data_IF_551877829689
#
_entry.id   IF_551877829689
#
_cell.length_a   1.000
_cell.length_b   1.000
_cell.length_c   1.000
_cell.angle_alpha   90.00
_cell.angle_beta   90.00
_cell.angle_gamma   90.00
#
_symmetry.space_group_name_H-M   'P 1'
#
loop_
_entity.id
_entity.type
_entity.pdbx_description
1 polymer ?
#
# COMPACT_ATOMS: atom_id res chain seq x y z
N UNK A 1 -4.57 19.86 22.26
CA UNK A 1 -5.53 19.76 20.86
C UNK A 1 -5.08 20.13 19.83
N UNK A 2 -4.53 18.77 19.27
CA UNK A 2 -4.44 18.77 17.79
C UNK A 2 -5.69 19.12 16.99
N UNK A 3 -6.19 20.05 16.62
CA UNK A 3 -7.15 20.89 15.96
C UNK A 3 -6.45 20.12 14.28
N UNK A 4 -7.70 18.70 14.33
CA UNK A 4 -7.63 18.39 13.28
C UNK A 4 -7.97 19.09 11.75
N UNK A 5 -7.36 19.64 11.08
CA UNK A 5 -7.42 20.56 10.14
C UNK A 5 -8.24 19.38 8.84
N UNK A 6 -9.67 19.54 9.28
CA UNK A 6 -10.58 19.13 8.64
C UNK A 6 -10.26 20.23 7.60
N UNK A 7 -9.88 19.51 5.99
CA UNK A 7 -9.68 20.22 4.97
C UNK A 7 -10.52 20.80 4.56
N UNK A 8 -10.82 21.77 4.01
CA UNK A 8 -12.19 22.21 3.80
C UNK A 8 -12.83 22.42 2.68
N UNK A 9 -14.33 22.17 2.19
CA UNK A 9 -14.76 21.21 1.46
C UNK A 9 -14.55 22.46 0.07
N UNK A 10 -13.58 21.32 -0.76
CA UNK A 10 -13.85 22.54 -2.10
C UNK A 10 -11.89 21.93 -2.86
N UNK A 11 -11.24 22.11 -1.72
CA UNK A 11 -9.70 21.38 -2.04
C UNK A 11 -9.62 20.83 -3.61
N UNK A 12 -9.00 20.73 -4.57
CA UNK A 12 -8.83 19.84 -5.50
C UNK A 12 -7.88 18.56 -4.30
N UNK A 13 -7.60 17.41 -5.20
CA UNK A 13 -6.96 16.21 -5.13
C UNK A 13 -5.29 16.53 -4.34
N UNK A 14 -5.00 17.52 -5.64
CA UNK A 14 -3.50 17.34 -5.37
C UNK A 14 -3.32 18.53 -3.91
N UNK A 15 -3.95 19.61 -3.54
CA UNK A 15 -4.03 20.18 -2.68
C UNK A 15 -4.07 19.31 -1.17
N UNK A 16 -4.78 18.57 -0.75
CA UNK A 16 -5.25 17.59 -0.27
C UNK A 16 -4.10 16.81 0.30
N UNK A 17 -3.46 16.08 -0.90
CA UNK A 17 -2.55 15.01 -1.17
C UNK A 17 -1.18 15.95 -0.12
N UNK A 18 -1.07 17.41 -0.52
CA UNK A 18 -0.18 18.24 -0.09
C UNK A 18 -0.12 18.56 1.13
N UNK A 19 -1.48 19.18 1.75
CA UNK A 19 -1.49 19.32 3.06
C UNK A 19 -1.39 17.86 3.92
N UNK A 20 -2.05 16.75 3.30
CA UNK A 20 -1.39 15.84 4.43
C UNK A 20 0.27 15.31 4.53
N UNK A 21 1.05 15.43 2.79
CA UNK A 21 2.47 15.44 3.13
C UNK A 21 3.38 16.41 3.65
N UNK A 22 2.86 17.67 4.04
CA UNK A 22 3.04 18.77 5.37
C UNK A 22 3.42 17.88 6.25
N UNK A 23 1.19 17.11 6.72
CA UNK A 23 1.05 17.37 9.01
C UNK A 23 1.80 16.05 9.11
N UNK A 24 2.02 15.17 7.96
CA UNK A 24 1.90 13.50 8.27
C UNK A 24 3.60 12.90 8.04
N UNK A 25 4.18 12.04 9.07
CA UNK A 25 5.16 11.83 8.61
C UNK A 25 5.25 10.89 8.94
N UNK A 26 6.31 9.71 8.53
CA UNK A 26 6.67 8.54 8.80
C UNK A 26 7.01 8.13 10.04
N UNK A 27 7.73 8.65 11.03
CA UNK A 27 8.31 8.67 12.30
C UNK A 27 6.89 9.44 13.68
N UNK A 28 6.41 10.02 13.49
CA UNK A 28 5.85 10.55 14.23
C UNK A 28 4.14 10.12 14.32
N UNK A 29 3.57 9.94 13.14
CA UNK A 29 2.39 9.78 12.75
C UNK A 29 2.08 7.99 12.49
N UNK A 30 3.32 7.11 11.81
CA UNK A 30 3.56 5.95 11.47
C UNK A 30 2.75 6.19 10.06
N UNK A 31 2.69 7.09 9.42
CA UNK A 31 3.00 6.87 7.70
C UNK A 31 3.11 8.55 7.23
N UNK A 32 3.52 8.46 5.80
CA UNK A 32 3.73 9.51 5.12
C UNK A 32 3.10 9.79 3.84
N UNK A 33 2.79 10.65 3.15
CA UNK A 33 2.43 11.32 1.56
C UNK A 33 2.83 11.62 1.20
N UNK A 34 4.13 11.16 -0.08
CA UNK A 34 4.55 11.72 -1.12
C UNK A 34 4.18 13.35 -1.24
N UNK A 35 5.66 14.38 -0.99
CA UNK A 35 4.77 16.05 -1.22
C UNK A 35 4.58 16.20 -3.15
N UNK A 36 4.28 15.74 -3.88
CA UNK A 36 4.79 15.25 -4.93
C UNK A 36 4.56 13.99 -5.84
N UNK A 37 4.15 13.91 -7.34
CA UNK A 37 3.85 12.60 -8.16
C UNK A 37 5.66 11.71 -8.14
N UNK A 38 5.25 10.46 -8.16
CA UNK A 38 6.72 9.55 -8.17
C UNK A 38 6.59 9.14 -9.02
N UNK A 39 5.55 8.74 -9.71
CA UNK A 39 5.47 8.53 -11.09
C UNK A 39 4.73 9.34 -11.65
N UNK A 40 4.89 10.03 -12.93
CA UNK A 40 4.22 10.76 -14.12
C UNK A 40 2.97 10.28 -14.16
N UNK A 41 2.27 11.08 -14.68
CA UNK A 41 0.34 10.92 -15.30
C UNK A 41 0.47 9.93 -16.11
N UNK A 42 1.64 9.97 -17.33
CA UNK A 42 2.12 8.74 -18.37
C UNK A 42 2.41 7.62 -17.58
N UNK A 43 3.32 7.25 -16.93
CA UNK A 43 3.91 5.97 -15.93
C UNK A 43 2.79 5.49 -15.65
N UNK A 44 2.15 6.12 -14.57
CA UNK A 44 0.84 5.83 -13.80
C UNK A 44 -0.25 5.07 -14.65
N UNK A 45 -0.32 5.46 -15.69
CA UNK A 45 -1.71 5.24 -16.93
C UNK A 45 -0.92 4.05 -16.99
N UNK A 46 0.34 3.75 -17.90
CA UNK A 46 0.77 2.55 -18.33
C UNK A 46 1.00 1.36 -17.18
N UNK A 47 1.52 2.07 -16.28
CA UNK A 47 1.23 0.83 -15.21
C UNK A 47 -0.18 0.01 -14.77
N UNK A 48 -1.04 0.90 -14.48
CA UNK A 48 -2.35 0.89 -14.59
C UNK A 48 -3.05 0.14 -15.55
N UNK A 49 -2.46 0.54 -16.56
CA UNK A 49 -2.88 -0.38 -17.73
C UNK A 49 -2.18 -2.47 -17.72
N UNK A 50 -1.10 -2.11 -17.47
CA UNK A 50 -0.21 -3.43 -17.07
C UNK A 50 -0.66 -4.16 -16.03
N UNK A 51 -1.19 -3.45 -15.06
CA UNK A 51 -1.64 -3.99 -13.73
C UNK A 51 -2.98 -4.81 -14.12
N UNK A 52 -3.66 -4.19 -14.79
CA UNK A 52 -5.00 -4.59 -15.24
C UNK A 52 -5.01 -6.04 -16.39
N UNK A 53 -4.10 -5.90 -16.97
CA UNK A 53 -3.67 -6.91 -17.66
C UNK A 53 -3.22 -8.66 -16.98
N UNK A 54 -2.16 -7.95 -16.06
CA UNK A 54 -2.23 -9.06 -15.13
C UNK A 54 -3.33 -9.45 -14.43
N UNK A 55 -4.26 -8.92 -13.72
CA UNK A 55 -5.24 -9.51 -12.94
C UNK A 55 -6.61 -9.70 -13.84
N UNK A 56 -6.42 -9.43 -15.08
CA UNK A 56 -7.14 -10.71 -15.97
C UNK A 56 -6.43 -11.61 -16.59
N UNK A 57 -5.25 -12.02 -16.03
CA UNK A 57 -4.54 -13.11 -16.65
C UNK A 57 -3.65 -13.39 -17.60
N UNK A 58 -3.19 -12.22 -18.12
CA UNK A 58 -2.64 -12.13 -19.19
C UNK A 58 -1.38 -11.04 -18.68
N UNK A 59 -0.23 -12.88 -19.15
CA UNK A 59 1.13 -12.63 -18.49
C UNK A 59 2.15 -12.62 -19.72
N UNK A 60 2.52 -11.33 -19.96
CA UNK A 60 3.60 -10.83 -20.71
C UNK A 60 4.41 -12.17 -20.92
N UNK A 61 5.06 -12.25 -19.52
CA UNK A 61 6.07 -13.28 -20.08
C UNK A 61 5.79 -14.43 -20.07
N UNK A 62 4.70 -15.16 -19.65
CA UNK A 62 4.43 -16.65 -19.61
C UNK A 62 4.42 -16.92 -17.95
N UNK A 63 5.05 -16.29 -17.46
CA UNK A 63 4.67 -17.01 -16.29
C UNK A 63 3.75 -16.01 -14.73
N UNK A 64 3.14 -16.75 -14.22
CA UNK A 64 2.05 -16.40 -13.37
C UNK A 64 2.24 -15.58 -12.50
N UNK A 65 1.53 -14.83 -11.73
CA UNK A 65 2.48 -14.44 -10.39
C UNK A 65 1.96 -15.27 -9.49
N UNK A 66 2.49 -14.86 -8.21
CA UNK A 66 2.21 -15.80 -7.45
C UNK A 66 1.03 -16.31 -6.67
N UNK A 67 0.04 -15.54 -6.79
CA UNK A 67 -1.65 -15.49 -6.20
C UNK A 67 -2.51 -14.56 -7.77
N UNK A 68 -3.24 -14.77 -7.86
CA UNK A 68 -3.85 -13.90 -8.54
C UNK A 68 -5.55 -13.96 -8.40
N UNK A 69 -6.15 -12.83 -7.67
CA UNK A 69 -7.72 -13.24 -6.68
C UNK A 69 -8.93 -13.04 -8.23
N UNK A 70 -7.80 -12.12 -9.17
CA UNK A 70 -9.00 -11.81 -10.57
C UNK A 70 -8.52 -12.92 -11.92
N UNK A 71 -8.01 -13.63 -11.78
CA UNK A 71 -7.40 -14.66 -13.11
C UNK A 71 -8.87 -15.46 -13.67
N UNK A 72 -8.51 -16.09 -14.24
CA UNK A 72 -9.76 -16.34 -15.24
C UNK A 72 -10.21 -17.46 -14.56
N UNK A 73 -9.23 -18.37 -13.62
CA UNK A 73 -9.95 -19.37 -13.06
C UNK A 73 -10.90 -18.86 -11.79
N UNK A 74 -10.94 -17.87 -11.33
CA UNK A 74 -11.53 -17.49 -10.16
C UNK A 74 -13.09 -17.51 -10.35
N UNK A 75 -13.67 -18.18 -9.81
CA UNK A 75 -15.05 -18.90 -9.78
C UNK A 75 -16.09 -18.16 -9.19
N UNK A 76 -15.39 -16.71 -8.45
CA UNK A 76 -16.33 -15.77 -8.60
C UNK A 76 -15.32 -14.13 -8.94
N UNK A 77 -16.54 -13.47 -9.42
CA UNK A 77 -15.50 -12.07 -10.02
C UNK A 77 -15.57 -11.07 -8.29
N UNK A 78 -14.39 -11.34 -7.26
CA UNK A 78 -14.82 -10.43 -6.20
C UNK A 78 -14.36 -9.05 -6.12
N UNK A 79 -15.34 -8.36 -5.58
CA UNK A 79 -15.04 -6.71 -5.54
C UNK A 79 -13.97 -6.17 -5.32
N UNK A 80 -12.90 -6.88 -4.39
CA UNK A 80 -11.75 -6.42 -4.26
C UNK A 80 -10.54 -7.74 -4.44
N UNK A 81 -10.05 -7.02 -5.69
CA UNK A 81 -9.23 -8.27 -6.47
C UNK A 81 -7.18 -7.91 -6.48
N UNK A 82 -6.44 -9.00 -6.70
CA UNK A 82 -5.36 -8.57 -6.47
C UNK A 82 -4.61 -9.75 -7.15
N UNK A 83 -2.82 -9.57 -7.08
CA UNK A 83 -2.11 -10.23 -7.60
C UNK A 83 -0.55 -10.07 -6.97
N UNK A 84 -0.25 -10.96 -6.11
CA UNK A 84 0.89 -10.88 -5.82
C UNK A 84 2.29 -11.24 -6.84
N UNK A 85 3.73 -10.55 -6.56
CA UNK A 85 4.27 -10.64 -7.70
C UNK A 85 4.22 -10.48 -9.01
N UNK A 86 3.44 -9.14 -9.31
CA UNK A 86 2.77 -9.49 -10.60
C UNK A 86 4.74 -8.99 -11.31
N UNK A 87 5.76 -8.27 -10.94
CA UNK A 87 6.98 -8.33 -11.19
C UNK A 87 7.62 -9.29 -12.38
N UNK A 88 6.78 -10.58 -11.68
CA UNK A 88 6.91 -12.29 -12.70
C UNK A 88 6.83 -11.91 -13.87
N UNK A 89 5.39 -11.30 -13.76
CA UNK A 89 4.49 -11.74 -15.69
C UNK A 89 4.63 -10.63 -16.26
N UNK A 90 5.54 -9.39 -15.81
CA UNK A 90 4.88 -8.19 -16.51
C UNK A 90 6.48 -7.29 -16.56
N UNK A 91 6.86 -6.93 -17.77
CA UNK A 91 8.06 -6.00 -17.78
C UNK A 91 8.16 -4.97 -17.01
N UNK A 92 6.77 -4.16 -17.96
CA UNK A 92 6.64 -2.57 -17.07
C UNK A 92 6.28 -2.25 -15.57
N UNK A 93 5.32 -3.69 -14.92
CA UNK A 93 5.56 -3.28 -13.66
C UNK A 93 7.04 -3.66 -12.94
N UNK A 94 7.48 -4.85 -13.69
CA UNK A 94 9.18 -5.33 -12.89
C UNK A 94 10.25 -4.19 -12.99
N UNK A 95 9.59 -2.67 -14.26
CA UNK A 95 10.63 -1.89 -14.13
C UNK A 95 9.86 -0.53 -13.24
N UNK A 96 8.74 -0.91 -12.99
CA UNK A 96 8.19 0.29 -12.27
C UNK A 96 8.72 -0.16 -10.77
N UNK A 97 8.98 -1.46 -10.23
CA UNK A 97 8.76 -1.54 -8.88
C UNK A 97 10.36 -0.86 -8.75
N UNK A 98 11.11 -0.87 -9.49
CA UNK A 98 12.78 -0.07 -9.15
C UNK A 98 12.80 1.64 -9.72
N UNK A 99 11.66 2.15 -9.74
CA UNK A 99 11.93 3.51 -10.00
C UNK A 99 12.26 3.94 -8.93
N UNK A 100 13.48 4.92 -9.76
CA UNK A 100 14.25 5.43 -8.93
C UNK A 100 13.92 6.80 -7.96
N UNK A 101 12.78 7.41 -8.25
CA UNK A 101 12.23 8.31 -7.25
C UNK A 101 11.25 7.74 -6.62
N UNK A 102 10.68 6.30 -6.73
CA UNK A 102 9.86 5.52 -5.33
C UNK A 102 11.72 5.42 -4.37
N UNK A 103 12.36 4.59 -4.72
CA UNK A 103 13.30 4.50 -3.98
C UNK A 103 14.50 5.56 -3.14
N UNK A 104 14.31 6.63 -3.94
CA UNK A 104 14.82 7.90 -3.30
C UNK A 104 14.00 8.53 -2.53
N UNK A 105 12.66 8.51 -2.51
CA UNK A 105 11.44 9.35 -1.81
C UNK A 105 11.91 8.10 -0.22
N UNK A 106 11.69 6.54 -0.73
CA UNK A 106 11.72 5.92 0.49
C UNK A 106 12.56 5.90 1.40
N UNK A 107 13.66 5.52 0.64
CA UNK A 107 15.15 6.26 1.63
C UNK A 107 15.34 7.35 2.29
N UNK A 108 14.88 8.19 2.31
CA UNK A 108 15.02 9.75 2.64
C UNK A 108 13.38 9.42 3.81
N UNK A 109 12.99 9.29 3.64
CA UNK A 109 11.55 9.33 4.62
C UNK A 109 11.83 8.22 5.92
N UNK A 110 12.80 7.27 5.61
CA UNK A 110 12.65 6.12 6.01
C UNK A 110 14.47 6.26 7.23
N UNK A 111 15.05 7.16 6.55
CA UNK A 111 16.33 6.64 6.68
C UNK A 111 17.46 6.09 6.64
N UNK A 112 17.09 4.60 5.64
CA UNK A 112 17.63 3.82 4.80
C UNK A 112 18.40 4.31 4.03
N UNK A 113 19.59 2.92 4.49
CA UNK A 113 21.03 3.46 3.54
C UNK A 113 20.78 1.90 2.54
N UNK A 114 20.04 1.35 2.80
CA UNK A 114 19.32 -0.07 1.62
C UNK A 114 17.94 -0.13 1.80
N UNK A 115 17.41 -0.63 0.34
CA UNK A 115 16.14 -0.42 0.48
C UNK A 115 16.28 -1.94 -0.54
N UNK A 116 15.34 -2.94 -0.03
CA UNK A 116 15.15 -3.95 -0.45
C UNK A 116 13.41 -4.31 -0.68
N UNK A 117 13.33 -4.62 -2.16
CA UNK A 117 11.93 -5.09 -2.28
C UNK A 117 12.01 -6.80 -1.92
N UNK A 118 11.01 -6.75 -1.11
CA UNK A 118 10.50 -8.77 -0.99
C UNK A 118 9.27 -8.90 -1.38
N UNK A 119 8.27 -8.08 -1.72
CA UNK A 119 7.32 -8.44 -1.77
C UNK A 119 7.05 -7.30 -3.11
N UNK A 120 5.87 -7.70 -3.74
CA UNK A 120 5.00 -6.22 -4.26
C UNK A 120 3.62 -7.07 -4.78
N UNK A 121 2.22 -5.57 -4.63
CA UNK A 121 1.17 -6.26 -5.42
C UNK A 121 0.63 -5.31 -6.25
N UNK A 122 0.13 -5.90 -7.09
CA UNK A 122 -0.84 -5.14 -8.35
C UNK A 122 -2.40 -5.21 -7.47
N UNK A 123 -3.27 -4.33 -7.01
CA UNK A 123 -4.73 -4.33 -6.21
C UNK A 123 -5.56 -3.64 -6.78
N UNK A 124 -6.52 -4.02 -7.10
CA UNK A 124 -8.02 -2.82 -7.76
C UNK A 124 -9.12 -3.54 -6.52
N UNK A 125 -9.84 -2.50 -6.42
CA UNK A 125 -11.22 -1.99 -5.78
C UNK A 125 -12.15 -1.88 -6.97
N UNK A 126 -13.12 -3.13 -7.26
CA UNK A 126 -14.03 -2.53 -8.50
C UNK A 126 -14.92 -1.68 -7.78
N UNK A 127 -15.36 -0.88 -9.33
CA UNK A 127 -16.51 0.37 -9.23
C UNK A 127 -17.98 -0.45 -8.25
N UNK A 128 -18.45 0.11 -7.54
CA UNK A 128 -19.88 0.11 -7.31
C UNK A 128 -19.63 -1.52 -6.20
N UNK A 129 -18.84 -1.75 -5.63
CA UNK A 129 -18.20 -2.77 -5.40
C UNK A 129 -18.85 -2.47 -3.79
N UNK A 130 -19.58 -1.91 -3.39
CA UNK A 130 -20.13 -1.20 -1.96
C UNK A 130 -18.61 -2.31 -0.91
N UNK A 131 -19.50 -2.37 -0.23
CA UNK A 131 -19.01 -2.92 1.40
C UNK A 131 -17.92 -3.92 1.45
N UNK A 132 -18.27 -5.08 -0.21
CA UNK A 132 -17.28 -5.99 -0.59
C UNK A 132 -15.93 -5.26 -0.60
N UNK A 133 -15.56 -4.04 -0.85
CA UNK A 133 -14.30 -3.67 -1.08
C UNK A 133 -13.53 -3.09 -0.10
N UNK A 134 -14.50 -2.77 1.00
CA UNK A 134 -13.69 -3.23 2.19
C UNK A 134 -12.48 -3.83 2.51
N UNK A 135 -11.85 -3.05 2.99
CA UNK A 135 -10.68 -3.63 3.85
C UNK A 135 -10.40 -3.36 5.43
N UNK A 136 -10.53 -4.32 6.44
CA UNK A 136 -11.00 -3.87 7.83
C UNK A 136 -9.28 -3.32 8.28
N UNK A 137 -9.25 -2.74 9.76
CA UNK A 137 -8.33 -1.77 10.53
C UNK A 137 -7.62 -3.41 10.98
N UNK A 138 -6.06 -2.98 10.31
CA UNK A 138 -5.04 -3.97 10.58
C UNK A 138 -3.85 -3.78 10.65
N UNK A 139 -3.10 -4.33 10.97
CA UNK A 139 -1.31 -3.57 11.27
C UNK A 139 -0.39 -4.78 10.24
N UNK A 140 0.23 -4.28 9.88
CA UNK A 140 1.27 -5.44 8.69
C UNK A 140 1.91 -6.18 9.52
N UNK A 141 2.48 -5.85 10.81
CA UNK A 141 3.10 -6.52 11.68
C UNK A 141 2.69 -7.97 11.57
N UNK A 142 1.46 -7.89 11.98
CA UNK A 142 0.54 -9.52 12.28
C UNK A 142 1.23 -10.12 11.31
N UNK A 143 1.20 -10.17 10.00
CA UNK A 143 1.03 -10.60 8.93
C UNK A 143 2.54 -11.30 8.74
N UNK A 144 3.47 -9.93 8.65
CA UNK A 144 4.98 -10.04 8.30
C UNK A 144 5.86 -10.65 9.33
N UNK A 145 5.45 -10.66 10.58
CA UNK A 145 6.15 -11.34 12.06
C UNK A 145 6.40 -12.75 11.46
N UNK A 146 5.92 -13.48 10.83
CA UNK A 146 5.90 -14.54 10.68
C UNK A 146 6.94 -15.23 9.11
N UNK A 147 7.03 -13.51 8.49
CA UNK A 147 7.60 -13.70 6.93
C UNK A 147 8.91 -13.14 7.26
N UNK A 148 9.16 -12.32 8.03
CA UNK A 148 10.47 -11.21 7.72
C UNK A 148 10.97 -11.04 9.30
N UNK A 149 12.33 -10.68 9.72
CA UNK A 149 12.74 -9.84 10.62
C UNK A 149 13.56 -8.55 10.36
N UNK A 150 13.32 -7.89 11.26
CA UNK A 150 14.10 -6.30 11.01
C UNK A 150 13.34 -5.47 10.85
N UNK A 151 13.53 -4.28 10.62
CA UNK A 151 12.48 -3.20 10.22
C UNK A 151 12.05 -3.30 8.61
N UNK A 152 10.36 -2.82 8.53
CA UNK A 152 9.95 -3.24 7.00
C UNK A 152 9.00 -1.80 7.06
N UNK A 153 8.74 -1.15 5.78
CA UNK A 153 7.91 -0.39 5.05
C UNK A 153 7.12 -0.59 4.25
N UNK A 154 5.75 -0.66 3.86
CA UNK A 154 5.12 -0.66 2.81
C UNK A 154 4.60 1.29 2.27
N UNK A 155 4.88 0.90 0.95
CA UNK A 155 4.81 1.90 -0.14
C UNK A 155 3.64 1.37 -0.80
N UNK A 156 2.09 2.10 -0.71
CA UNK A 156 1.29 2.01 -1.80
C UNK A 156 1.13 3.49 -2.53
N UNK A 157 0.68 3.00 -4.36
CA UNK A 157 1.49 4.15 -5.14
C UNK A 157 -0.53 4.42 -5.78
N UNK A 158 -0.74 5.37 -5.85
CA UNK A 158 -2.10 5.21 -6.52
C UNK A 158 -1.90 5.49 -8.28
N UNK A 159 -2.16 4.51 -8.76
CA UNK A 159 -2.27 4.20 -10.40
C UNK A 159 -3.39 5.18 -11.25
N UNK A 160 -4.35 5.25 -10.52
CA UNK A 160 -5.00 6.78 -11.21
C UNK A 160 -5.85 7.68 -9.57
N UNK A 161 -6.38 8.84 -9.47
CA UNK A 161 -6.82 9.32 -9.45
C UNK A 161 -7.49 8.78 -7.80
N UNK A 162 -7.38 9.18 -6.55
CA UNK A 162 -8.41 8.14 -5.82
C UNK A 162 -8.93 9.21 -4.61
N UNK A 163 -9.89 9.71 -4.84
CA UNK A 163 -11.13 10.59 -3.97
C UNK A 163 -11.58 9.70 -3.14
N UNK A 164 -12.15 10.33 -2.04
CA UNK A 164 -13.05 9.61 -0.76
C UNK A 164 -13.81 8.50 -1.34
N UNK A 165 -14.57 8.76 -2.78
CA UNK A 165 -15.27 8.08 -3.19
C UNK A 165 -14.86 6.33 -3.68
N UNK A 166 -13.27 6.40 -3.65
CA UNK A 166 -13.40 5.46 -3.98
C UNK A 166 -12.63 4.20 -3.36
N UNK A 167 -12.96 5.13 -1.98
CA UNK A 167 -12.45 4.83 -0.49
C UNK A 167 -10.85 4.03 -0.88
N UNK A 168 -10.37 5.65 -0.49
CA UNK A 168 -8.53 5.17 0.14
C UNK A 168 -8.12 4.38 1.15
N UNK A 169 -7.07 4.19 1.10
CA UNK A 169 -6.24 3.68 2.30
C UNK A 169 -6.52 5.11 3.77
N UNK A 170 -7.03 4.16 4.49
CA UNK A 170 -6.90 5.26 5.91
C UNK A 170 -6.15 5.05 7.42
N UNK A 171 -5.34 5.67 7.52
CA UNK A 171 -4.37 5.92 8.82
C UNK A 171 -5.17 6.11 9.99
N UNK A 172 -4.68 5.44 10.87
CA UNK A 172 -4.82 6.29 12.51
C UNK A 172 -3.64 6.95 12.78
N UNK A 173 -3.37 8.42 13.01
CA UNK A 173 -2.15 8.36 13.21
C UNK A 173 -1.60 8.06 14.97
N UNK A 174 -0.37 8.31 15.02
CA UNK A 174 -0.09 7.79 16.05
C UNK A 174 -0.62 6.00 16.85
N UNK A 175 -0.97 5.33 15.72
CA UNK A 175 -1.51 4.43 16.53
C UNK A 175 0.05 3.14 16.70
N UNK A 176 1.03 3.79 15.63
CA UNK A 176 2.10 2.82 15.85
C UNK A 176 2.72 2.64 17.37
N UNK A 177 2.34 3.93 17.81
CA UNK A 177 3.56 4.43 19.49
C UNK A 177 1.92 3.80 19.98
N UNK A 178 1.02 2.87 19.91
CA UNK A 178 0.61 2.76 21.04
C UNK A 178 0.74 1.17 21.92
N UNK A 179 1.66 0.61 21.65
CA UNK A 179 1.75 -0.80 21.70
C UNK A 179 1.25 -1.53 22.03
N UNK A 180 0.33 -1.92 21.04
CA UNK A 180 -0.91 -2.66 20.94
C UNK A 180 -1.11 -3.75 19.88
N UNK A 181 -1.07 -4.91 19.97
CA UNK A 181 -1.50 -5.59 18.73
C UNK A 181 -3.35 -6.04 18.57
N UNK A 182 -3.83 -5.36 17.79
CA UNK A 182 -4.92 -5.86 17.24
C UNK A 182 -5.20 -6.77 16.99
N UNK A 183 -6.07 -7.78 17.61
CA UNK A 183 -6.90 -8.59 16.73
C UNK A 183 -7.78 -8.84 15.65
N UNK A 184 -7.46 -8.01 14.67
CA UNK A 184 -8.67 -7.73 14.10
C UNK A 184 -8.09 -8.22 12.29
N UNK A 185 -8.68 -8.49 11.94
CA UNK A 185 -8.12 -8.82 10.03
C UNK A 185 -8.76 -8.00 8.84
N UNK A 186 -7.59 -8.22 8.11
CA UNK A 186 -7.86 -8.12 6.81
C UNK A 186 -9.28 -7.90 6.12
N UNK A 187 -9.51 -9.01 5.78
CA UNK A 187 -10.90 -9.34 5.55
C UNK A 187 -12.30 -9.64 6.50
N UNK A 188 -12.20 -8.41 7.25
CA UNK A 188 -13.01 -8.20 8.35
C UNK A 188 -13.43 -6.89 7.68
N UNK A 189 -15.07 -7.00 7.22
CA UNK A 189 -15.11 -5.67 6.68
C UNK A 189 -16.14 -4.82 7.34
N UNK A 190 -16.39 -5.40 8.80
CA UNK A 190 -16.92 -4.50 9.68
C UNK A 190 -16.37 -3.62 10.43
N UNK A 191 -16.08 -2.55 9.59
CA UNK A 191 -15.03 -1.94 10.43
C UNK A 191 -15.37 -0.38 11.08
N UNK A 192 -17.15 0.13 11.54
CA UNK A 192 -17.39 0.63 12.51
C UNK A 192 -17.65 -0.48 13.72
N UNK A 193 -17.53 -1.81 13.83
CA UNK A 193 -17.90 -2.57 14.81
C UNK A 193 -15.78 -2.71 15.08
N UNK A 194 -15.31 -2.85 14.09
CA UNK A 194 -13.84 -2.57 14.67
C UNK A 194 -13.15 -1.51 15.54
N UNK A 195 -13.67 -0.57 14.98
CA UNK A 195 -13.59 0.67 15.64
C UNK A 195 -14.31 1.44 17.05
N UNK A 196 -15.21 0.35 17.20
CA UNK A 196 -15.88 0.64 18.67
C UNK A 196 -15.24 -0.06 19.87
N UNK A 197 -14.91 -1.13 18.79
CA UNK A 197 -13.96 -2.42 19.69
C UNK A 197 -12.34 -2.51 20.07
N UNK A 198 -11.81 -1.54 19.29
CA UNK A 198 -10.46 -0.90 20.01
C UNK A 198 -10.36 -0.38 21.52
N UNK A 199 -9.52 -0.86 21.84
CA UNK A 199 -8.93 -0.69 23.38
C UNK A 199 -7.97 0.70 23.12
N UNK A 200 -8.41 1.55 22.75
CA UNK A 200 -7.97 2.69 22.58
C UNK A 200 -6.82 3.30 24.25
N UNK A 201 -5.83 3.46 23.89
CA UNK A 201 -4.98 3.63 25.07
C UNK A 201 -5.39 5.17 25.95
N UNK A 202 -5.59 5.25 27.37
CA UNK A 202 -6.10 6.25 27.92
C UNK A 202 -4.96 7.86 27.03
N UNK A 203 -5.61 8.77 27.11
CA UNK A 203 -5.11 10.38 26.57
C UNK A 203 -5.17 10.20 25.11
N UNK A 204 -5.17 8.95 24.19
CA UNK A 204 -5.24 8.74 23.07
C UNK A 204 -6.55 8.98 22.21
N UNK A 205 -6.14 9.60 21.12
CA UNK A 205 -8.00 9.37 20.24
C UNK A 205 -8.17 8.94 19.42
N UNK A 206 -8.88 8.36 19.14
CA UNK A 206 -9.76 7.54 17.61
C UNK A 206 -9.61 8.20 16.40
N UNK A 207 -8.34 8.95 15.47
CA UNK A 207 -9.09 9.68 14.84
C UNK A 207 -8.33 9.22 12.85
N UNK A 208 -9.19 8.88 11.96
CA UNK A 208 -8.73 7.87 10.91
C UNK A 208 -8.78 9.33 10.00
N UNK A 209 -7.80 9.23 9.25
CA UNK A 209 -7.25 9.91 7.89
C UNK A 209 -7.17 9.49 6.97
N UNK A 210 -7.47 9.70 5.58
CA UNK A 210 -7.74 9.12 4.02
C UNK A 210 -6.86 9.93 3.58
N UNK A 211 -5.95 8.79 2.89
CA UNK A 211 -5.09 9.05 2.37
C UNK A 211 -5.49 9.30 0.55
N UNK A 212 -6.20 10.49 0.48
CA UNK A 212 -6.67 10.93 -0.92
C UNK A 212 -5.72 11.24 -1.12
N UNK A 213 -5.44 10.36 -2.89
CA UNK A 213 -4.07 10.62 -3.69
C UNK A 213 -4.44 10.94 -5.35
N UNK A 214 -3.76 12.08 -6.08
CA UNK A 214 -3.76 12.08 -7.31
C UNK A 214 -2.84 10.77 -7.94
N UNK A 215 -3.36 10.49 -8.99
CA UNK A 215 -2.46 9.34 -9.89
C UNK A 215 -1.09 9.33 -9.77
N UNK A 216 0.21 8.60 -9.32
CA UNK A 216 1.62 8.62 -9.70
C UNK A 216 1.83 9.27 -7.88
N UNK A 217 1.03 9.66 -7.09
CA UNK A 217 1.41 10.00 -6.02
C UNK A 217 1.29 8.76 -4.62
N UNK A 218 1.83 8.74 -3.93
CA UNK A 218 2.38 7.68 -2.80
C UNK A 218 1.87 8.19 -1.40
N UNK A 219 1.60 6.50 -0.64
CA UNK A 219 1.89 6.90 0.86
C UNK A 219 2.31 5.51 1.07
N UNK A 220 3.74 6.09 2.45
CA UNK A 220 4.23 4.90 3.22
C UNK A 220 3.66 4.80 4.36
N UNK A 221 4.24 3.28 5.12
CA UNK A 221 3.89 3.65 6.28
C UNK A 221 4.65 2.11 7.21
N UNK A 222 5.01 2.70 8.36
CA UNK A 222 5.23 1.68 9.08
C UNK A 222 4.10 -0.15 9.29
N UNK A 223 5.07 -0.91 10.10
CA UNK A 223 4.11 -1.98 10.07
C UNK A 223 3.21 -1.73 10.90
N UNK A 224 3.32 -1.23 12.20
CA UNK A 224 2.43 -1.30 13.29
C UNK A 224 1.51 0.26 13.35
N UNK A 225 0.95 0.90 12.24
CA UNK A 225 0.10 1.88 11.67
C UNK A 225 -0.92 1.14 11.45
N UNK A 226 -2.37 1.04 12.22
CA UNK A 226 -3.38 0.73 11.96
C UNK A 226 -3.66 1.27 10.98
N UNK A 227 -4.51 0.47 10.04
CA UNK A 227 -4.49 0.90 8.78
C UNK A 227 -5.58 0.11 8.00
N UNK A 228 -6.63 1.08 7.49
CA UNK A 228 -7.89 0.21 6.49
C UNK A 228 -8.55 0.39 5.46
N UNK A 229 -9.43 0.33 4.77
CA UNK A 229 -9.66 1.25 3.81
C UNK A 229 -11.52 0.90 3.53
N UNK A 230 -11.87 2.37 3.18
CA UNK A 230 -13.22 1.72 3.18
C UNK A 230 -13.80 1.55 1.78
N UNK A 231 -14.89 1.21 1.18
CA UNK A 231 -16.16 1.03 -0.09
C UNK A 231 -15.56 1.52 -0.91
N UNK A 232 -15.22 1.30 -2.63
CA UNK A 232 -15.29 1.76 -3.48
C UNK A 232 -17.25 2.06 -3.76
N UNK A 233 -17.38 3.08 -4.03
CA UNK A 233 -18.64 3.60 -4.27
C UNK A 233 -18.80 4.50 -5.51
N UNK A 234 -17.47 4.74 -6.04
CA UNK A 234 -17.40 4.94 -7.64
C UNK A 234 -17.70 4.52 -8.50
N UNK A 235 -17.77 5.17 -9.92
CA UNK A 235 -17.73 4.10 -11.10
C UNK A 235 -16.53 3.99 -11.76
N UNK A 236 -15.57 4.56 -11.16
CA UNK A 236 -14.11 4.00 -11.19
C UNK A 236 -13.38 2.92 -10.12
N UNK A 237 -12.72 2.03 -11.13
CA UNK A 237 -11.74 1.06 -10.41
C UNK A 237 -10.76 1.93 -10.01
N UNK A 238 -10.44 1.43 -8.16
CA UNK A 238 -9.36 2.07 -7.65
C UNK A 238 -8.07 1.02 -7.94
N UNK A 239 -7.30 1.70 -8.62
CA UNK A 239 -6.31 0.56 -8.91
C UNK A 239 -4.66 1.15 -8.25
N UNK A 240 -3.69 0.39 -7.61
CA UNK A 240 -2.70 0.74 -7.16
C UNK A 240 -1.75 -0.34 -6.84
N UNK A 241 -0.74 0.19 -6.86
CA UNK A 241 0.90 -0.63 -6.66
C UNK A 241 1.46 -0.58 -5.43
N UNK A 242 1.37 -1.60 -4.85
CA UNK A 242 2.04 -2.34 -3.77
C UNK A 242 3.39 -2.46 -3.31
N UNK A 243 4.34 -1.81 -2.63
CA UNK A 243 5.85 -2.46 -2.26
C UNK A 243 5.85 -2.82 -1.12
N UNK A 244 5.82 -4.19 -0.75
CA UNK A 244 6.60 -4.00 1.08
C UNK A 244 8.42 -4.48 0.37
N UNK A 245 8.61 -2.88 1.49
CA UNK A 245 10.29 -2.89 1.94
C UNK A 245 11.19 -3.71 2.70
N UNK A 246 12.17 -3.90 2.38
CA UNK A 246 12.92 -4.89 3.75
C UNK A 246 13.90 -3.29 3.78
N UNK A 247 14.30 -2.93 4.84
CA UNK A 247 15.25 -1.80 5.19
C UNK A 247 16.75 -2.66 6.05
N UNK A 248 17.57 -1.95 5.59
CA UNK A 248 18.91 -2.32 6.29
C UNK A 248 19.04 -3.72 6.56
N UNK A 249 19.09 -4.17 7.82
CA UNK A 249 19.28 -5.46 7.69
C UNK A 249 18.11 -6.34 7.95
N UNK A 250 17.21 -5.99 6.83
CA UNK A 250 15.62 -6.86 7.02
C UNK A 250 16.50 -8.34 6.32
N UNK A 251 15.64 -9.24 6.80
CA UNK A 251 15.84 -10.55 6.56
C UNK A 251 14.19 -11.63 6.00
N UNK A 252 14.20 -12.12 5.32
CA UNK A 252 12.98 -13.55 4.90
C UNK A 252 13.38 -14.42 5.66
N UNK A 253 12.62 -14.87 6.51
CA UNK A 253 13.18 -15.95 6.76
C UNK A 253 13.06 -16.98 6.48
N UNK A 254 13.95 -18.20 6.14
CA UNK A 254 13.91 -19.09 5.69
C UNK A 254 12.53 -20.26 5.18
N UNK A 255 12.20 -20.31 6.11
CA UNK A 255 10.77 -21.60 5.71
C UNK A 255 9.53 -21.04 4.58
N UNK A 256 10.07 -19.54 4.48
CA UNK A 256 9.18 -18.85 3.95
C UNK A 256 9.26 -18.50 2.01
N UNK A 257 7.95 -18.98 1.34
CA UNK A 257 8.02 -18.71 -0.32
C UNK A 257 8.81 -17.82 -0.41
N UNK A 258 9.45 -16.87 0.42
CA UNK A 258 9.78 -15.31 -0.56
C UNK A 258 11.17 -15.30 -0.03
N UNK A 259 11.79 -16.71 0.71
CA UNK A 259 13.00 -16.82 1.19
C UNK A 259 13.97 -17.12 -0.12
N UNK A 260 13.11 -17.66 -0.94
CA UNK A 260 13.64 -18.82 -1.91
C UNK A 260 14.07 -17.46 -3.13
N UNK A 261 13.19 -16.42 -3.06
CA UNK A 261 13.70 -15.60 -4.30
C UNK A 261 14.20 -14.36 -3.67
N UNK A 262 14.63 -14.26 -2.72
CA UNK A 262 15.77 -13.02 -2.24
C UNK A 262 17.11 -12.93 -3.08
N UNK A 263 17.71 -13.89 -3.60
CA UNK A 263 18.33 -13.19 -4.78
C UNK A 263 18.37 -13.36 -5.91
N UNK A 264 17.18 -13.47 -6.39
CA UNK A 264 16.32 -13.36 -8.14
C UNK A 264 15.86 -11.40 -7.84
N UNK A 265 16.95 -11.23 -8.60
CA UNK A 265 17.15 -9.56 -8.88
C UNK A 265 16.03 -9.00 -9.83
N UNK A 266 14.73 -10.04 -10.11
CA UNK A 266 13.86 -9.57 -10.45
C UNK A 266 12.40 -9.61 -9.51
N UNK A 267 12.59 -10.35 -8.94
CA UNK A 267 11.44 -11.03 -7.41
C UNK A 267 11.70 -9.97 -6.28
N UNK A 268 13.16 -9.89 -5.99
CA UNK A 268 13.64 -9.35 -4.48
C UNK A 268 14.71 -8.29 -5.06
N UNK A 269 14.65 -7.18 -6.06
CA UNK A 269 15.34 -6.14 -6.24
C UNK A 269 16.19 -5.35 -4.96
N UNK A 270 16.89 -4.91 -5.06
CA UNK A 270 17.60 -4.05 -4.24
C UNK A 270 17.54 -2.72 -4.75
N UNK A 271 16.82 -1.51 -4.67
CA UNK A 271 16.40 -0.80 -4.98
C UNK A 271 16.84 0.58 -4.92
N UNK A 272 17.63 0.38 -3.46
CA UNK A 272 18.70 1.58 -2.93
C UNK A 272 19.77 0.82 -2.21
N UNK A 273 20.79 1.79 -2.03
CA UNK A 273 21.43 2.50 -3.59
C UNK A 273 21.22 2.31 -4.83
N UNK A 274 20.52 2.90 -5.97
CA UNK A 274 20.46 2.23 -7.10
C UNK A 274 21.75 1.69 -7.66
N UNK A 275 22.16 1.04 -8.45
CA UNK A 275 23.43 0.48 -8.82
C UNK A 275 24.45 -0.60 -8.02
N UNK A 276 24.47 -1.40 -7.62
CA UNK A 276 24.74 -2.51 -7.05
C UNK A 276 25.07 -3.18 -8.35
#
# INVERSE_FOLDING_TARGET
MIEGDLIPAGHSLTEQARTHARTYNLRDHGFQVSDGPLFTAQEAALIKQHAQRVLNGVYETGVPPRTNTGGPDASVHPAYIEAQMPQDCDDVIASAIRHPGVARWAAEISGARRLKIWNAMVMQKRPSGGEKTKVGWHQDRRYNDNITRGPTMTVWIALADVPSALGPVRYVPRSHLWNRHFQTGFFDRDIDRQEREFDIPAGEIWQSVEAVLPAGWAVAHGPDVLHGSGENCGDAPRTSLLLSLGIDDFQVLPAHYFASRQNDPRAAPIIYPSGG
#
